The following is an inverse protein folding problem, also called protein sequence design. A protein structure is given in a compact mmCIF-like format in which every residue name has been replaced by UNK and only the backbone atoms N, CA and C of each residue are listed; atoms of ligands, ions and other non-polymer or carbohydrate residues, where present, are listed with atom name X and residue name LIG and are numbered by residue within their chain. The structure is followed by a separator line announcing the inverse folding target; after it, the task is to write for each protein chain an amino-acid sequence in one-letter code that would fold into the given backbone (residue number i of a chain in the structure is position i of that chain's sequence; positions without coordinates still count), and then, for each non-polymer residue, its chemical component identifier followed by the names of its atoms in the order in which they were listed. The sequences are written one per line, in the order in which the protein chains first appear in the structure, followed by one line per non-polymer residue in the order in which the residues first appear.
data_IF_192045404958
#
_entry.id   IF_192045404958
#
_cell.length_a   1.000
_cell.length_b   1.000
_cell.length_c   1.000
_cell.angle_alpha   90.00
_cell.angle_beta   90.00
_cell.angle_gamma   90.00
#
_symmetry.space_group_name_H-M   'P 1'
#
loop_
_entity.id
_entity.type
_entity.pdbx_description
1 polymer ?
#
# COMPACT_ATOMS: atom_id res chain seq x y z
N UNK A 1 -6.68 -10.03 -7.61
CA UNK A 1 -7.41 -9.05 -7.40
C UNK A 1 -7.00 -8.33 -6.21
N UNK A 2 -8.05 -7.01 -6.02
CA UNK A 2 -7.70 -6.06 -5.70
C UNK A 2 -7.29 -6.08 -3.99
N UNK A 3 -6.95 -6.80 -3.18
CA UNK A 3 -6.65 -6.86 -2.04
C UNK A 3 -5.24 -7.60 -2.15
N UNK A 4 -4.24 -8.44 -3.44
CA UNK A 4 -3.51 -8.81 -3.19
C UNK A 4 -2.60 -7.63 -3.93
N UNK A 5 -3.37 -6.90 -4.93
CA UNK A 5 -2.68 -5.47 -5.28
C UNK A 5 -2.25 -4.49 -4.53
N UNK A 6 -3.00 -4.23 -3.14
CA UNK A 6 -3.28 -3.29 -2.16
C UNK A 6 -1.76 -4.00 -1.39
N UNK A 7 -1.85 -5.04 -0.78
CA UNK A 7 -0.74 -5.65 -0.16
C UNK A 7 0.72 -5.56 -0.95
N UNK A 8 0.66 -5.81 -2.13
CA UNK A 8 2.17 -5.71 -2.91
C UNK A 8 2.49 -4.08 -2.97
N UNK A 9 1.58 -2.85 -3.01
CA UNK A 9 1.57 -1.99 -2.79
C UNK A 9 2.27 -1.48 -1.81
N UNK A 10 1.39 -1.97 -0.66
CA UNK A 10 2.36 -1.60 0.74
C UNK A 10 3.94 -2.56 0.73
N UNK A 11 3.75 -3.52 0.59
CA UNK A 11 5.23 -4.13 0.37
C UNK A 11 6.37 -3.15 -0.68
N UNK A 12 6.34 -2.77 -1.43
CA UNK A 12 6.67 -1.82 -2.24
C UNK A 12 7.00 -0.61 -1.84
N UNK A 13 6.00 0.35 -1.26
CA UNK A 13 6.37 1.30 -0.51
C UNK A 13 7.31 1.38 0.90
N UNK A 14 6.78 0.26 1.89
CA UNK A 14 7.44 -0.65 3.02
C UNK A 14 9.20 -0.41 3.00
N UNK A 15 9.00 -1.60 1.65
CA UNK A 15 10.71 -1.79 1.16
C UNK A 15 11.56 -0.70 1.03
N UNK A 16 11.12 0.44 0.96
CA UNK A 16 11.92 1.70 0.41
C UNK A 16 11.58 2.43 1.71
N UNK A 17 10.69 2.32 2.54
CA UNK A 17 10.72 3.30 3.59
C UNK A 17 11.87 3.47 4.71
N UNK A 18 11.85 5.26 5.24
CA UNK A 18 12.84 4.96 5.88
C UNK A 18 13.16 4.85 6.92
N UNK A 19 11.96 4.58 8.18
CA UNK A 19 12.08 3.90 9.24
C UNK A 19 11.24 2.31 9.04
N UNK A 20 12.21 1.61 9.25
CA UNK A 20 11.80 -0.11 9.25
C UNK A 20 11.13 -0.58 10.30
N UNK A 21 10.93 0.28 11.62
CA UNK A 21 10.73 0.60 12.86
C UNK A 21 9.15 0.13 13.02
N UNK A 22 9.01 1.21 11.80
CA UNK A 22 7.54 1.69 12.39
C UNK A 22 6.78 1.73 10.58
N UNK A 23 6.58 0.75 10.47
CA UNK A 23 5.80 0.77 8.81
C UNK A 23 4.72 1.19 8.69
N UNK A 24 3.93 0.93 10.03
CA UNK A 24 2.50 1.04 10.35
C UNK A 24 2.39 3.00 9.93
N UNK A 25 3.42 3.69 10.27
CA UNK A 25 3.62 5.28 9.73
C UNK A 25 2.79 5.78 8.31
N UNK A 26 3.38 4.54 7.60
CA UNK A 26 2.64 4.80 6.02
C UNK A 26 1.12 4.63 6.27
N UNK A 27 0.13 4.08 7.15
CA UNK A 27 -0.75 4.26 6.92
C UNK A 27 -1.15 5.27 8.05
N UNK A 28 -1.06 5.74 9.27
CA UNK A 28 -1.31 6.66 9.93
C UNK A 28 -1.13 8.16 9.34
N UNK A 29 0.14 8.14 8.35
CA UNK A 29 0.43 9.73 7.19
C UNK A 29 -0.70 9.36 5.61
N UNK A 30 -1.33 8.04 5.84
CA UNK A 30 -1.88 7.84 4.72
C UNK A 30 -1.30 8.38 3.57
N UNK A 31 0.17 7.85 3.61
CA UNK A 31 1.24 7.70 2.63
C UNK A 31 2.15 9.01 2.60
N UNK A 32 1.78 10.03 3.23
CA UNK A 32 1.93 11.35 2.80
C UNK A 32 4.17 11.41 3.18
N UNK A 33 4.60 10.11 3.75
CA UNK A 33 5.56 9.96 4.11
C UNK A 33 7.01 9.34 2.80
N UNK A 34 5.91 8.38 2.26
CA UNK A 34 6.15 7.56 1.38
C UNK A 34 7.35 8.36 0.52
N UNK A 35 8.62 8.39 -0.51
CA UNK A 35 9.36 9.02 -0.97
C UNK A 35 9.70 8.29 -2.16
N UNK A 36 10.26 7.61 -2.07
CA UNK A 36 10.39 6.23 -3.20
C UNK A 36 9.18 4.87 -2.85
N UNK A 37 9.18 4.00 -4.02
CA UNK A 37 8.37 2.69 -4.12
C UNK A 37 9.09 1.75 -5.00
N UNK A 38 9.33 0.87 -5.08
CA UNK A 38 9.43 -0.57 -5.71
C UNK A 38 8.57 -0.25 -7.61
N UNK A 39 9.11 -0.22 -8.16
CA UNK A 39 7.90 -0.56 -9.75
C UNK A 39 6.60 -2.03 -9.24
N UNK A 40 5.31 -1.66 -9.58
CA UNK A 40 4.74 -2.52 -9.11
C UNK A 40 4.18 -2.99 -10.66
N UNK A 41 3.76 -3.89 -10.97
CA UNK A 41 2.97 -4.78 -11.96
C UNK A 41 1.88 -5.89 -11.62
N UNK A 42 0.59 -5.71 -12.32
CA UNK A 42 -0.42 -6.72 -11.73
C UNK A 42 -1.08 -7.44 -13.16
N UNK A 43 -1.02 -8.69 -12.09
CA UNK A 43 -2.04 -9.54 -13.57
C UNK A 43 -3.59 -9.90 -12.83
N UNK A 44 -4.28 -9.40 -13.18
CA UNK A 44 -6.14 -9.10 -12.67
C UNK A 44 -6.36 -10.19 -13.22
N UNK A 45 -7.02 -11.08 -12.09
CA UNK A 45 -7.59 -12.31 -12.14
C UNK A 45 -9.11 -12.09 -11.64
N UNK A 46 -9.65 -11.24 -11.05
CA UNK A 46 -11.12 -10.69 -10.54
C UNK A 46 -11.21 -9.33 -10.68
N UNK A 47 -12.27 -8.80 -11.34
CA UNK A 47 -12.81 -7.56 -11.74
C UNK A 47 -13.09 -7.29 -10.13
N UNK A 48 -12.76 -5.83 -9.70
CA UNK A 48 -13.03 -5.46 -7.76
C UNK A 48 -12.64 -3.85 -7.82
N UNK A 49 -11.73 -3.42 -7.90
CA UNK A 49 -11.61 -1.98 -7.28
C UNK A 49 -10.73 -1.03 -7.88
N UNK A 50 -10.37 -1.27 -9.20
CA UNK A 50 -9.62 -0.13 -10.07
C UNK A 50 -8.50 0.18 -9.24
N UNK A 51 -7.73 -1.16 -8.03
CA UNK A 51 -6.26 -0.89 -7.68
C UNK A 51 -5.36 -0.72 -9.05
N UNK A 52 -5.76 -1.67 -10.15
CA UNK A 52 -4.68 -1.95 -11.46
C UNK A 52 -3.96 -0.55 -11.86
N UNK A 53 -5.02 0.40 -11.75
CA UNK A 53 -4.78 2.02 -12.48
C UNK A 53 -4.79 3.43 -11.36
N UNK A 54 -4.73 2.47 -9.91
CA UNK A 54 -4.44 3.92 -8.78
C UNK A 54 -3.33 3.65 -8.32
N UNK A 55 -3.21 4.71 -7.58
CA UNK A 55 -1.68 4.89 -6.57
C UNK A 55 -2.48 4.32 -4.86
N UNK A 56 -3.54 3.88 -4.71
CA UNK A 56 -4.26 3.78 -3.46
C UNK A 56 -4.09 2.55 -3.51
N UNK A 57 -4.26 1.94 -1.71
CA UNK A 57 -4.30 0.87 -0.72
C UNK A 57 -4.93 0.62 0.51
N UNK A 58 -5.59 -0.54 0.45
CA UNK A 58 -5.94 -0.34 2.06
C UNK A 58 -5.50 -1.87 2.37
N UNK A 59 -5.19 -1.25 3.50
CA UNK A 59 -4.32 -2.76 4.27
C UNK A 59 -5.05 -2.32 6.23
N UNK A 60 -5.24 -3.98 6.62
CA UNK A 60 -5.96 -4.37 7.81
C UNK A 60 -4.62 -4.29 8.80
N UNK A 61 -4.49 -3.83 9.75
CA UNK A 61 -3.71 -4.50 10.75
C UNK A 61 -4.47 -5.34 12.43
N UNK A 62 -4.52 -6.44 11.95
CA UNK A 62 -5.61 -7.57 12.48
C UNK A 62 -5.10 -7.68 14.59
N UNK A 63 -3.95 -6.68 14.73
CA UNK A 63 -3.45 -7.22 16.52
C UNK A 63 -4.21 -5.52 16.73
N UNK A 64 -4.25 -4.58 16.09
CA UNK A 64 -5.22 -3.27 16.71
C UNK A 64 -6.75 -3.00 16.17
N UNK A 65 -7.14 -3.99 15.02
CA UNK A 65 -8.54 -4.25 14.27
C UNK A 65 -8.57 -2.90 13.38
N UNK A 66 -7.19 -2.35 13.17
CA UNK A 66 -6.96 -1.16 12.03
C UNK A 66 -7.36 -1.29 10.86
N UNK A 67 -8.48 -0.54 9.77
CA UNK A 67 -8.67 -0.58 8.23
C UNK A 67 -8.36 0.72 7.27
N UNK A 68 -6.92 0.86 7.29
CA UNK A 68 -6.66 1.99 6.76
C UNK A 68 -6.59 2.40 5.24
N UNK A 69 -6.27 3.14 3.96
CA UNK A 69 -6.00 3.82 2.81
C UNK A 69 -4.80 4.69 3.72
N UNK A 70 -4.65 4.06 2.26
CA UNK A 70 -3.20 4.98 1.64
C UNK A 70 -2.83 5.48 0.08
N UNK A 71 -2.31 6.29 -0.18
CA UNK A 71 -1.88 6.97 -1.44
C UNK A 71 -0.58 7.19 -1.27
N UNK A 72 0.18 6.50 -2.32
CA UNK A 72 1.89 7.59 -3.13
C UNK A 72 1.40 7.47 -4.14
N UNK A 73 2.79 8.65 -4.34
CA UNK A 73 2.48 9.17 -5.91
C UNK A 73 3.80 8.14 -6.96
N UNK A 74 4.56 7.19 -6.02
CA UNK A 74 5.61 6.12 -6.69
C UNK A 74 4.57 5.29 -6.84
N UNK A 75 3.60 4.68 -6.31
CA UNK A 75 2.58 3.19 -6.50
C UNK A 75 1.61 3.65 -8.23
#
# INVERSE_FOLDING_TARGET
GGSVLDGTKFIAAASKYYDQNNLWEILTTHGEKVKDCLPVASIMTIPATGSEMNDTGVISRVGTGDKLGFAAECL
#
